data_IF_256954348744
#
_entry.id   IF_256954348744
#
_cell.length_a   1.000
_cell.length_b   1.000
_cell.length_c   1.000
_cell.angle_alpha   90.00
_cell.angle_beta   90.00
_cell.angle_gamma   90.00
#
_symmetry.space_group_name_H-M   'P 1'
#
loop_
_entity.id
_entity.type
_entity.pdbx_description
1 polymer ?
#
# COMPACT_ATOMS: atom_id res chain seq x y z
N UNK A 1 -13.93 -28.80 -13.46
CA UNK A 1 -12.39 -28.15 -13.98
C UNK A 1 -12.28 -27.26 -13.07
N UNK A 2 -11.10 -27.62 -12.20
CA UNK A 2 -10.32 -25.86 -11.71
C UNK A 2 -9.85 -24.92 -12.29
N UNK A 3 -10.08 -23.51 -11.75
CA UNK A 3 -9.63 -22.84 -12.23
C UNK A 3 -8.18 -22.90 -13.11
N UNK A 4 -7.14 -23.41 -11.92
CA UNK A 4 -5.59 -23.66 -12.54
C UNK A 4 -5.36 -24.64 -13.20
N UNK A 5 -6.35 -25.14 -13.69
CA UNK A 5 -6.57 -25.93 -15.08
C UNK A 5 -7.01 -25.21 -16.40
N UNK A 6 -7.14 -24.09 -16.23
CA UNK A 6 -7.42 -23.05 -17.71
C UNK A 6 -6.50 -21.88 -17.62
N UNK A 7 -5.80 -21.87 -16.74
CA UNK A 7 -5.24 -20.64 -16.98
C UNK A 7 -3.56 -20.94 -16.51
N UNK A 8 -2.35 -20.61 -17.57
CA UNK A 8 -1.14 -21.14 -17.47
C UNK A 8 -0.96 -20.04 -16.19
N UNK A 9 0.28 -21.10 -15.32
CA UNK A 9 1.20 -20.31 -14.47
C UNK A 9 1.40 -18.82 -14.73
N UNK A 10 2.10 -18.20 -15.99
CA UNK A 10 2.36 -16.92 -16.70
C UNK A 10 1.33 -15.81 -16.56
N UNK A 11 0.15 -16.40 -17.20
CA UNK A 11 -0.77 -15.62 -16.98
C UNK A 11 -1.55 -15.63 -16.01
N UNK A 12 -1.36 -16.30 -14.83
CA UNK A 12 -1.77 -16.16 -12.77
C UNK A 12 -0.76 -15.08 -12.57
N UNK A 13 0.50 -15.52 -12.93
CA UNK A 13 1.78 -14.70 -12.47
C UNK A 13 1.47 -12.69 -12.55
N UNK A 14 0.95 -12.91 -14.12
CA UNK A 14 0.95 -11.29 -14.50
C UNK A 14 -0.16 -10.63 -13.58
N UNK A 15 -1.64 -12.00 -14.05
CA UNK A 15 -2.90 -10.87 -13.25
C UNK A 15 -2.18 -10.64 -11.67
N UNK A 16 -1.53 -11.19 -11.06
CA UNK A 16 -1.64 -10.82 -10.00
C UNK A 16 -0.57 -9.66 -9.79
N UNK A 17 0.53 -9.78 -10.38
CA UNK A 17 1.83 -9.11 -10.49
C UNK A 17 0.68 -7.25 -10.61
N UNK A 18 0.21 -7.42 -11.71
CA UNK A 18 -0.87 -6.25 -12.10
C UNK A 18 -1.68 -5.65 -11.09
N UNK A 19 -2.64 -6.50 -10.46
CA UNK A 19 -3.31 -6.35 -9.14
C UNK A 19 -2.62 -5.84 -8.19
N UNK A 20 -1.47 -6.19 -7.38
CA UNK A 20 -0.56 -5.48 -6.72
C UNK A 20 -0.15 -3.94 -7.17
N UNK A 21 0.20 -4.03 -8.43
CA UNK A 21 0.64 -2.73 -8.98
C UNK A 21 -0.63 -1.51 -9.17
N UNK A 22 -1.95 -2.06 -9.47
CA UNK A 22 -2.75 -1.41 -9.36
C UNK A 22 -2.96 -0.70 -7.96
N UNK A 23 -3.13 -1.70 -6.95
CA UNK A 23 -3.44 -1.39 -5.61
C UNK A 23 -2.15 -0.19 -4.86
N UNK A 24 -1.13 -0.40 -5.47
CA UNK A 24 -0.06 0.35 -4.79
C UNK A 24 -0.38 1.98 -5.71
N UNK A 25 -0.57 1.87 -6.70
CA UNK A 25 -1.46 3.23 -7.34
C UNK A 25 -2.64 3.54 -6.03
N UNK A 26 -3.32 2.88 -6.35
CA UNK A 26 -4.59 3.63 -5.07
C UNK A 26 -4.08 3.96 -3.45
N UNK A 27 -3.46 2.97 -3.06
CA UNK A 27 -2.84 3.45 -1.92
C UNK A 27 -1.54 5.23 -2.42
N UNK A 28 -0.92 5.15 -3.27
CA UNK A 28 -0.49 6.34 -3.59
C UNK A 28 -1.52 7.52 -3.75
N UNK A 29 -2.15 7.31 -4.01
CA UNK A 29 -3.22 8.81 -4.06
C UNK A 29 -3.58 8.59 -2.87
N UNK A 30 -4.12 7.89 -1.68
CA UNK A 30 -4.76 8.04 -0.46
C UNK A 30 -3.59 8.85 0.25
N UNK A 31 -2.09 8.07 0.12
CA UNK A 31 -1.33 8.89 0.78
C UNK A 31 -1.07 10.71 -0.04
N UNK A 32 -0.77 10.94 -0.69
CA UNK A 32 -0.93 12.15 -1.25
C UNK A 32 -2.26 12.90 -1.10
N UNK A 33 -3.43 12.24 -0.93
CA UNK A 33 -4.50 13.14 -0.13
C UNK A 33 -4.42 13.55 1.08
N UNK A 34 -3.47 12.43 2.04
CA UNK A 34 -3.22 13.32 3.18
C UNK A 34 -2.21 13.96 3.05
N UNK A 35 -0.87 13.91 2.55
CA UNK A 35 0.40 14.55 2.22
C UNK A 35 -0.36 15.85 2.03
N UNK A 36 -1.38 16.37 1.21
CA UNK A 36 -1.94 17.61 0.98
C UNK A 36 -2.81 18.16 2.07
N UNK A 37 -3.71 17.06 2.48
CA UNK A 37 -4.31 17.51 4.00
C UNK A 37 -3.54 18.21 5.02
N UNK A 38 -2.32 17.45 5.34
CA UNK A 38 -1.48 17.87 6.55
C UNK A 38 0.10 18.80 6.41
N UNK A 39 -0.18 18.47 5.15
CA UNK A 39 1.31 19.23 4.43
C UNK A 39 2.75 18.63 4.81
N UNK A 40 2.66 17.69 4.90
CA UNK A 40 3.76 16.87 5.38
C UNK A 40 3.49 15.16 4.80
N UNK A 41 4.69 14.35 4.65
CA UNK A 41 4.54 13.19 5.02
C UNK A 41 4.53 11.89 5.81
N UNK A 42 3.95 10.88 6.22
CA UNK A 42 3.45 10.29 7.20
C UNK A 42 4.28 9.98 8.53
N UNK A 43 5.74 10.00 7.90
CA UNK A 43 6.86 9.99 8.89
C UNK A 43 6.60 10.98 10.22
N UNK A 44 6.91 12.40 8.93
CA UNK A 44 6.70 14.15 9.75
C UNK A 44 5.43 14.04 10.48
N UNK A 45 4.57 13.57 10.39
CA UNK A 45 2.95 13.33 11.25
C UNK A 45 3.09 12.50 12.39
N UNK A 46 3.39 11.10 11.94
CA UNK A 46 4.08 10.46 13.53
C UNK A 46 4.78 11.13 14.02
N UNK A 47 5.82 11.47 13.87
CA UNK A 47 7.33 12.28 14.40
C UNK A 47 6.63 13.36 15.12
N UNK A 48 5.88 14.18 14.24
CA UNK A 48 5.29 15.52 15.09
C UNK A 48 4.07 14.89 16.28
N UNK A 49 3.69 13.89 16.35
CA UNK A 49 2.58 13.55 16.79
C UNK A 49 1.39 14.54 16.89
N UNK A 50 0.94 14.28 15.79
CA UNK A 50 -0.40 15.20 14.73
C UNK A 50 -1.04 14.83 15.80
N UNK A 51 -1.54 14.09 15.79
CA UNK A 51 -3.17 13.19 16.95
C UNK A 51 -3.05 14.18 18.17
N UNK A 52 -1.81 13.79 19.25
CA UNK A 52 -1.88 14.78 20.13
C UNK A 52 -1.92 16.33 19.82
N UNK A 53 -1.17 17.26 19.11
CA UNK A 53 -1.32 18.18 18.84
C UNK A 53 -2.83 18.94 18.30
N UNK A 54 -3.76 18.07 17.53
CA UNK A 54 -5.12 18.27 17.61
C UNK A 54 -5.82 17.71 18.49
N UNK A 55 -5.35 17.48 19.68
CA UNK A 55 -5.98 17.04 20.79
C UNK A 55 -6.93 16.03 20.81
N UNK A 56 -5.95 14.55 19.71
CA UNK A 56 -7.41 13.59 19.75
C UNK A 56 -8.10 13.89 18.88
N UNK A 57 -8.64 14.21 18.52
CA UNK A 57 -9.76 14.57 17.55
C UNK A 57 -10.46 13.15 16.87
N UNK A 58 -11.02 12.69 17.10
CA UNK A 58 -12.02 11.36 16.18
C UNK A 58 -11.26 11.67 14.70
N UNK A 59 -11.70 12.77 13.86
CA UNK A 59 -10.95 12.63 12.53
C UNK A 59 -9.56 12.86 12.48
N UNK A 60 -8.82 13.39 13.39
CA UNK A 60 -7.64 13.31 12.78
C UNK A 60 -6.91 11.99 13.16
N UNK A 61 -7.56 10.74 14.82
CA UNK A 61 -7.23 9.38 14.77
C UNK A 61 -7.63 8.45 13.45
N UNK A 62 -8.67 8.77 12.90
CA UNK A 62 -9.20 8.26 11.61
C UNK A 62 -8.08 8.07 10.60
N UNK A 63 -7.50 9.53 10.38
CA UNK A 63 -7.08 9.89 9.50
C UNK A 63 -5.55 8.94 9.03
N UNK A 64 -4.99 9.28 11.01
CA UNK A 64 -3.48 8.45 11.37
C UNK A 64 -3.81 6.93 10.74
N UNK A 65 -4.84 6.50 11.13
CA UNK A 65 -4.76 5.10 10.94
C UNK A 65 -4.86 4.42 9.45
N UNK A 66 -5.82 5.72 8.83
CA UNK A 66 -5.88 4.95 7.31
C UNK A 66 -4.80 5.29 6.16
N UNK A 67 -4.29 6.45 6.78
CA UNK A 67 -2.77 6.74 6.47
C UNK A 67 -1.73 5.70 6.64
N UNK A 68 -1.84 5.23 7.81
CA UNK A 68 -0.60 4.38 8.20
C UNK A 68 -0.77 2.89 7.45
N UNK A 69 -1.99 2.76 7.48
CA UNK A 69 -2.69 1.70 6.65
C UNK A 69 -1.98 1.55 5.54
N UNK A 70 -2.11 2.56 4.85
CA UNK A 70 -1.97 3.16 3.53
C UNK A 70 -0.25 2.82 2.99
N UNK A 71 0.52 3.81 4.02
CA UNK A 71 1.84 3.33 3.86
C UNK A 71 2.25 2.27 4.04
N UNK A 72 1.59 1.29 4.85
CA UNK A 72 1.94 0.07 5.57
C UNK A 72 2.07 -0.88 4.11
N UNK A 73 0.45 -0.70 3.19
CA UNK A 73 0.08 -1.30 2.53
C UNK A 73 1.04 -1.14 1.07
N UNK A 74 1.31 -0.14 0.72
CA UNK A 74 2.56 -0.24 -0.53
C UNK A 74 3.92 -1.07 0.08
N UNK A 75 4.69 -0.84 0.96
CA UNK A 75 5.50 -1.54 1.38
C UNK A 75 5.22 -3.17 1.14
N UNK A 76 4.22 -3.46 1.89
CA UNK A 76 3.86 -4.81 1.82
C UNK A 76 3.50 -5.88 0.34
N UNK A 77 3.12 -4.77 -0.70
CA UNK A 77 2.51 -4.92 -1.74
C UNK A 77 4.26 -5.08 -2.72
N UNK A 78 4.70 -3.86 -2.49
CA UNK A 78 6.33 -3.68 -3.16
C UNK A 78 7.21 -5.09 -2.97
N UNK A 79 6.90 -5.42 -1.55
CA UNK A 79 8.10 -6.42 -0.90
C UNK A 79 7.31 -8.19 -1.47
N UNK A 80 6.07 -8.21 -2.10
CA UNK A 80 4.97 -8.97 -2.59
C UNK A 80 5.85 -9.20 -4.24
N UNK A 81 5.27 -8.49 -4.90
CA UNK A 81 6.19 -7.95 -6.38
C UNK A 81 7.83 -8.32 -6.31
N UNK A 82 8.26 -8.11 -5.36
CA UNK A 82 10.03 -8.06 -5.21
C UNK A 82 10.33 -9.75 -5.35
N UNK A 83 9.57 -10.37 -4.40
CA UNK A 83 9.86 -11.48 -4.21
C UNK A 83 9.14 -12.30 -5.58
N UNK A 84 7.99 -12.25 -5.91
CA UNK A 84 7.07 -12.86 -7.10
C UNK A 84 8.54 -12.55 -8.29
N UNK A 85 9.01 -11.79 -8.66
CA UNK A 85 9.82 -11.10 -9.66
C UNK A 85 11.13 -11.63 -9.30
N UNK A 86 11.87 -12.01 -8.24
CA UNK A 86 13.25 -12.48 -7.73
C UNK A 86 12.86 -14.27 -7.77
N UNK A 87 11.72 -14.82 -8.22
CA UNK A 87 11.64 -16.21 -8.07
C UNK A 87 11.47 -16.77 -9.09
N UNK A 88 11.48 -15.84 -10.09
CA UNK A 88 11.63 -15.92 -11.86
C UNK A 88 13.42 -15.75 -12.07
N UNK A 89 13.68 -14.91 -11.45
CA UNK A 89 15.46 -14.95 -11.83
C UNK A 89 16.49 -16.42 -11.26
N UNK A 90 15.72 -16.91 -10.69
CA UNK A 90 16.50 -18.02 -10.14
C UNK A 90 15.97 -19.59 -11.04
N UNK A 91 15.37 -19.49 -11.75
CA UNK A 91 15.10 -20.69 -12.64
C UNK A 91 15.30 -19.88 -14.32
#
# INVERSE_FOLDING_TARGET
>A
MKLLDLISKKELKEAVLNEYERKIVLHKFTDERFKKKYGMSFSEFEKKNVVEEKGFSWEVEKDAMEWEHTVEGIVSLQEKINKIKKTDDKN
#
